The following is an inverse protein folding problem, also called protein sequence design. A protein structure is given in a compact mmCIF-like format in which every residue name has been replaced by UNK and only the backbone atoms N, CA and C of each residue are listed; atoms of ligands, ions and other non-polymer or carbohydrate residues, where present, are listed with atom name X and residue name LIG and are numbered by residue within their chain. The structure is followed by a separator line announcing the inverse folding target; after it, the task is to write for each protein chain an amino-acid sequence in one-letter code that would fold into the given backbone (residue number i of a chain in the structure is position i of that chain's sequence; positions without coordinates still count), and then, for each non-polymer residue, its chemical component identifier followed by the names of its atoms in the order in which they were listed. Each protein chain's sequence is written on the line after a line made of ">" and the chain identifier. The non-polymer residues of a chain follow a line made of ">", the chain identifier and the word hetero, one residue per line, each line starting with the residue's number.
data_IF_215861545115
#
_entry.id   IF_215861545115
#
_cell.length_a   1.000
_cell.length_b   1.000
_cell.length_c   1.000
_cell.angle_alpha   90.00
_cell.angle_beta   90.00
_cell.angle_gamma   90.00
#
_symmetry.space_group_name_H-M   'P 1'
#
loop_
_entity.id
_entity.type
_entity.pdbx_description
1 polymer ?
#
# COMPACT_ATOMS: atom_id res chain seq x y z
N UNK A 1 10.89 9.48 -16.70
CA UNK A 1 11.04 8.35 -15.72
C UNK A 1 10.95 8.10 -14.23
N UNK A 2 11.83 9.49 -13.83
CA UNK A 2 12.57 9.68 -12.31
C UNK A 2 10.92 10.30 -12.04
N UNK A 3 9.91 10.67 -12.28
CA UNK A 3 8.71 11.10 -11.76
C UNK A 3 8.15 10.43 -11.58
N UNK A 4 8.09 8.91 -12.87
CA UNK A 4 7.33 7.62 -12.26
C UNK A 4 7.85 6.81 -10.84
N UNK A 5 9.26 6.86 -10.56
CA UNK A 5 9.74 6.26 -9.67
C UNK A 5 9.12 7.10 -8.36
N UNK A 6 9.23 8.64 -8.61
CA UNK A 6 8.82 9.10 -7.32
C UNK A 6 7.39 9.06 -7.13
N UNK A 7 6.24 9.03 -8.07
CA UNK A 7 5.03 9.04 -7.75
C UNK A 7 4.85 7.55 -6.91
N UNK A 8 5.28 6.39 -7.58
CA UNK A 8 5.16 5.03 -7.02
C UNK A 8 6.20 4.86 -5.75
N UNK A 9 7.14 5.53 -5.16
CA UNK A 9 7.71 5.41 -3.95
C UNK A 9 6.84 6.27 -3.15
N UNK A 10 6.49 7.70 -3.76
CA UNK A 10 5.46 8.94 -2.44
C UNK A 10 3.82 7.70 -2.19
N UNK A 11 2.99 7.51 -3.53
CA UNK A 11 2.31 6.46 -3.04
C UNK A 11 2.28 5.25 -1.78
N UNK A 12 3.70 4.78 -1.37
CA UNK A 12 3.91 3.69 -0.90
C UNK A 12 4.11 3.86 0.86
N UNK A 13 4.99 5.24 0.31
CA UNK A 13 5.54 5.43 1.85
C UNK A 13 4.39 5.75 2.61
N UNK A 14 3.13 6.14 3.00
CA UNK A 14 2.15 5.75 3.65
C UNK A 14 1.83 4.69 4.45
N UNK A 15 1.93 3.42 3.90
CA UNK A 15 1.83 2.09 4.26
C UNK A 15 3.22 1.38 4.67
N UNK A 16 4.14 1.75 4.40
CA UNK A 16 5.41 1.71 5.29
C UNK A 16 5.81 1.85 6.32
N UNK A 17 5.15 3.90 6.19
CA UNK A 17 5.30 4.22 8.01
C UNK A 17 4.36 3.62 8.25
N UNK A 18 2.88 3.51 8.29
CA UNK A 18 1.99 2.47 9.12
C UNK A 18 2.39 1.37 9.28
N UNK A 19 2.90 0.70 8.52
CA UNK A 19 3.13 -0.67 8.88
C UNK A 19 4.33 -0.98 9.86
N UNK A 20 5.36 0.33 9.60
CA UNK A 20 6.61 0.46 10.66
C UNK A 20 6.18 0.75 11.94
N UNK A 21 5.09 1.70 12.02
CA UNK A 21 5.26 2.22 13.24
C UNK A 21 4.01 1.12 13.93
N UNK A 22 2.97 0.92 13.42
CA UNK A 22 2.28 -0.63 13.48
C UNK A 22 3.16 -1.67 14.58
N UNK A 23 3.96 -1.67 13.81
CA UNK A 23 4.95 -2.89 14.79
C UNK A 23 6.16 -2.23 15.65
N UNK A 24 6.11 -1.02 15.84
CA UNK A 24 6.77 -0.61 16.62
C UNK A 24 6.16 0.09 17.91
N UNK A 25 5.12 0.27 17.85
CA UNK A 25 3.99 0.75 18.45
C UNK A 25 4.06 -0.79 19.54
N UNK A 26 3.54 -0.73 21.20
CA UNK A 26 3.41 -1.58 22.07
C UNK A 26 1.70 -1.41 21.70
N UNK A 27 1.55 -2.53 21.13
CA UNK A 27 -0.34 -2.82 20.81
C UNK A 27 -0.83 -3.62 22.03
N UNK A 28 -1.18 -2.69 23.29
CA UNK A 28 -2.28 -3.68 24.23
C UNK A 28 -3.21 -3.68 23.75
N UNK A 29 -4.50 -3.90 24.80
CA UNK A 29 -5.61 -4.77 24.98
C UNK A 29 -6.19 -2.86 24.42
N UNK A 30 -5.49 -2.02 25.00
CA UNK A 30 -7.00 -0.58 24.49
C UNK A 30 -6.95 -0.46 22.91
N UNK A 31 -5.81 -1.32 22.31
CA UNK A 31 -5.62 -0.92 20.48
C UNK A 31 -7.08 -1.76 19.84
N UNK A 32 -7.69 -2.12 20.68
CA UNK A 32 -9.17 -3.28 20.25
C UNK A 32 -9.86 -1.93 20.73
N UNK A 33 -10.91 -1.23 19.00
CA UNK A 33 -12.00 -0.14 18.81
C UNK A 33 -13.12 -0.74 19.73
N UNK A 34 -13.40 0.31 20.36
CA UNK A 34 -14.45 0.05 21.69
C UNK A 34 -15.95 -0.49 20.68
N UNK A 35 -16.97 -1.63 21.01
CA UNK A 35 -17.89 -2.15 20.85
C UNK A 35 -17.63 -3.16 20.32
N UNK A 36 -15.74 -3.99 20.21
CA UNK A 36 -15.99 -5.03 19.19
C UNK A 36 -16.02 -5.76 21.06
N UNK A 37 -15.82 -5.48 21.73
CA UNK A 37 -15.59 -6.48 23.06
C UNK A 37 -16.61 -7.57 23.04
N UNK A 38 -18.19 -6.90 22.92
CA UNK A 38 -19.32 -7.76 22.92
C UNK A 38 -19.39 -8.82 22.29
N UNK A 39 -18.55 -8.85 20.87
CA UNK A 39 -18.70 -9.69 19.46
C UNK A 39 -16.95 -10.96 19.91
N UNK A 40 -16.03 -9.91 20.29
CA UNK A 40 -15.19 -10.91 20.74
C UNK A 40 -15.61 -11.70 21.96
N UNK A 41 -16.54 -11.13 23.15
CA UNK A 41 -16.58 -12.67 23.88
C UNK A 41 -17.85 -13.23 23.28
N UNK A 42 -18.73 -13.23 22.50
CA UNK A 42 -19.78 -14.11 21.40
C UNK A 42 -18.71 -15.18 20.56
N UNK A 43 -17.92 -14.97 20.16
CA UNK A 43 -16.98 -15.35 18.58
C UNK A 43 -15.65 -16.26 19.86
N UNK A 44 -15.83 -15.88 21.41
CA UNK A 44 -15.04 -16.73 22.01
C UNK A 44 -13.33 -16.55 21.46
N UNK A 45 -13.10 -15.55 20.96
CA UNK A 45 -11.37 -14.80 20.33
C UNK A 45 -10.81 -14.30 21.49
N UNK A 46 -9.80 -14.61 22.11
CA UNK A 46 -9.20 -13.80 22.80
C UNK A 46 -8.88 -12.37 22.37
N UNK A 47 -8.69 -11.27 23.71
CA UNK A 47 -7.75 -10.12 22.78
C UNK A 47 -6.26 -10.10 22.26
N UNK A 48 -5.68 -11.66 23.09
CA UNK A 48 -4.35 -11.82 22.59
C UNK A 48 -4.54 -12.30 20.69
N UNK A 49 -5.52 -12.84 20.35
CA UNK A 49 -5.36 -13.37 19.14
C UNK A 49 -5.49 -12.15 18.03
N UNK A 50 -6.52 -10.95 18.76
CA UNK A 50 -6.75 -9.76 17.81
C UNK A 50 -5.51 -9.28 17.65
N UNK A 51 -4.61 -8.89 18.91
CA UNK A 51 -3.91 -8.28 18.24
C UNK A 51 -2.64 -9.07 17.56
N UNK A 52 -2.28 -10.46 17.75
CA UNK A 52 -1.52 -10.77 16.89
C UNK A 52 -2.17 -10.49 15.45
N UNK A 53 -3.24 -11.11 15.31
CA UNK A 53 -3.61 -10.82 13.81
C UNK A 53 -3.71 -8.99 12.88
N UNK A 54 -3.85 -8.72 13.92
CA UNK A 54 -3.29 -6.84 13.87
C UNK A 54 -2.04 -6.73 13.27
N UNK A 55 -0.76 -7.19 14.14
CA UNK A 55 0.36 -7.06 14.07
C UNK A 55 0.90 -8.10 13.06
N UNK A 56 0.01 -9.20 12.69
CA UNK A 56 0.38 -9.93 11.43
C UNK A 56 -0.31 -9.08 10.01
N UNK A 57 -0.97 -8.25 10.17
CA UNK A 57 -1.67 -7.88 9.00
C UNK A 57 -0.68 -6.07 8.74
N UNK A 58 0.05 -5.84 9.86
CA UNK A 58 0.81 -4.73 10.24
C UNK A 58 2.13 -5.08 9.33
N UNK A 59 2.37 -6.67 9.05
CA UNK A 59 3.59 -7.26 8.84
C UNK A 59 3.39 -7.36 7.19
N UNK A 60 2.61 -8.06 6.98
CA UNK A 60 2.10 -7.90 5.71
C UNK A 60 1.85 -6.88 4.95
N UNK A 61 1.20 -5.62 5.50
CA UNK A 61 1.23 -4.74 4.84
C UNK A 61 2.64 -3.78 4.52
N UNK A 62 3.45 -4.41 5.63
CA UNK A 62 4.73 -3.42 5.28
C UNK A 62 5.36 -4.25 4.07
N UNK A 63 5.26 -5.57 4.18
CA UNK A 63 6.32 -6.01 3.60
C UNK A 63 5.78 -6.02 1.58
N UNK A 64 4.46 -5.83 1.87
CA UNK A 64 4.07 -5.39 0.29
C UNK A 64 4.32 -4.28 -0.24
N UNK A 65 4.49 -3.30 0.60
CA UNK A 65 4.36 -1.79 0.30
C UNK A 65 6.01 -1.88 -0.09
N UNK A 66 6.95 -2.87 0.71
CA UNK A 66 8.71 -2.78 0.52
C UNK A 66 8.57 -3.83 -1.19
N UNK A 67 7.79 -4.45 -1.26
CA UNK A 67 7.68 -5.40 -2.44
C UNK A 67 7.59 -4.31 -3.71
N UNK A 68 6.43 -3.40 -3.57
CA UNK A 68 6.05 -2.36 -4.31
C UNK A 68 6.82 -1.89 -4.65
N UNK A 69 7.74 -0.68 -3.47
CA UNK A 69 9.30 -0.09 -3.99
C UNK A 69 9.80 -0.95 -4.69
N UNK A 70 10.39 -2.08 -4.17
CA UNK A 70 11.36 -2.89 -4.99
C UNK A 70 11.06 -2.88 -6.88
N UNK A 71 9.79 -3.49 -7.17
CA UNK A 71 9.32 -3.69 -8.40
C UNK A 71 9.21 -2.37 -8.63
N UNK A 72 8.86 -1.39 -8.41
CA UNK A 72 9.06 -0.06 -8.92
C UNK A 72 10.16 0.27 -9.38
N UNK A 73 11.60 0.27 -8.82
CA UNK A 73 13.03 0.31 -8.56
C UNK A 73 13.49 -0.40 -9.97
N UNK A 74 13.10 -2.11 -9.84
CA UNK A 74 13.47 -3.01 -11.05
C UNK A 74 12.88 -2.56 -12.40
N UNK A 75 11.73 -2.10 -11.73
CA UNK A 75 10.15 -1.49 -13.27
C UNK A 75 11.58 -0.31 -13.95
N UNK A 76 11.70 0.45 -12.91
CA UNK A 76 12.57 1.64 -13.20
C UNK A 76 14.10 1.56 -13.85
N UNK A 77 14.56 0.40 -13.70
CA UNK A 77 16.03 -0.56 -14.21
C UNK A 77 15.96 -0.88 -15.14
N UNK A 78 14.45 -1.11 -16.14
CA UNK A 78 14.13 -1.85 -17.44
C UNK A 78 13.94 -3.27 -17.72
N UNK A 79 13.84 -4.00 -16.12
CA UNK A 79 13.04 -4.96 -15.92
C UNK A 79 11.59 -5.01 -16.54
N UNK A 80 11.07 -5.63 -17.38
CA UNK A 80 9.61 -5.45 -18.05
C UNK A 80 8.79 -6.60 -17.35
N UNK A 81 9.38 -7.73 -17.01
CA UNK A 81 8.35 -8.19 -15.50
C UNK A 81 8.10 -7.70 -14.31
N UNK A 82 8.91 -7.19 -14.24
CA UNK A 82 8.49 -6.19 -12.92
C UNK A 82 7.58 -4.81 -12.77
N UNK A 83 7.26 -4.89 -13.91
CA UNK A 83 6.45 -3.31 -14.73
C UNK A 83 5.00 -4.27 -14.57
N UNK A 84 4.70 -5.60 -14.91
CA UNK A 84 4.05 -6.25 -15.32
C UNK A 84 3.18 -6.81 -13.48
N UNK A 85 3.97 -7.04 -12.55
CA UNK A 85 4.19 -7.38 -11.48
C UNK A 85 3.65 -6.07 -10.49
N UNK A 86 4.20 -4.82 -10.75
CA UNK A 86 3.83 -2.99 -10.42
C UNK A 86 2.53 -3.46 -10.75
N UNK A 87 1.90 -3.38 -11.92
CA UNK A 87 0.82 -2.94 -12.64
C UNK A 87 -0.45 -3.85 -11.45
N UNK A 88 0.08 -5.57 -11.97
CA UNK A 88 -1.16 -5.98 -11.20
C UNK A 88 -1.43 -5.17 -9.63
N UNK A 89 -0.11 -5.43 -8.75
CA UNK A 89 0.14 -4.60 -7.23
C UNK A 89 -0.82 -3.49 -7.56
N UNK A 90 -0.64 -2.28 -8.54
CA UNK A 90 -1.14 -0.93 -8.12
C UNK A 90 -2.64 -1.49 -8.68
N UNK A 91 -2.74 -2.56 -9.12
CA UNK A 91 -4.89 -2.73 -9.60
C UNK A 91 -5.26 -2.95 -7.94
N UNK A 92 -4.72 -4.37 -7.66
CA UNK A 92 -4.92 -4.45 -6.22
C UNK A 92 -5.01 -3.93 -5.34
N UNK A 93 -4.18 -2.88 -5.20
CA UNK A 93 -4.35 -2.29 -4.29
C UNK A 93 -4.79 -0.97 -4.13
N UNK A 94 -5.27 -0.42 -5.11
CA UNK A 94 -6.10 0.76 -6.11
C UNK A 94 -7.46 0.43 -5.49
N UNK A 95 -7.86 -0.91 -6.29
CA UNK A 95 -9.12 -1.90 -5.48
C UNK A 95 -9.19 -1.54 -3.86
N UNK A 96 -8.42 -2.17 -3.66
CA UNK A 96 -8.41 -2.23 -2.11
C UNK A 96 -8.67 -0.60 -1.08
N UNK A 97 -8.03 0.27 -1.96
CA UNK A 97 -8.47 1.79 -1.03
C UNK A 97 -9.79 2.30 -1.09
N UNK A 98 -10.10 1.88 -2.84
CA UNK A 98 -11.40 2.50 -3.49
C UNK A 98 -12.59 1.65 -2.31
N UNK A 99 -12.51 0.53 -1.97
CA UNK A 99 -13.10 -0.29 -1.11
C UNK A 99 -13.24 -0.08 0.14
N UNK A 100 -12.12 1.03 0.72
CA UNK A 100 -11.98 1.30 1.89
C UNK A 100 -12.56 2.26 2.20
N UNK A 101 -13.15 3.46 1.01
CA UNK A 101 -13.88 4.34 1.11
C UNK A 101 -15.48 4.12 1.40
N UNK A 102 -15.90 2.93 1.29
CA UNK A 102 -17.45 2.38 1.28
C UNK A 102 -17.47 2.06 3.21
N UNK A 103 -16.39 1.60 3.66
CA UNK A 103 -16.28 1.47 5.14
C UNK A 103 -15.55 2.30 6.08
N UNK A 104 -15.87 3.43 5.87
CA UNK A 104 -15.17 4.53 6.26
C UNK A 104 -13.91 4.90 6.53
N UNK A 105 -12.71 4.33 5.89
CA UNK A 105 -11.87 5.28 5.74
C UNK A 105 -11.35 6.33 5.10
N UNK A 106 -12.68 7.30 4.23
CA UNK A 106 -12.68 8.81 3.64
C UNK A 106 -13.60 8.76 4.82
N UNK A 107 -13.97 9.10 6.07
CA UNK A 107 -15.09 9.45 6.74
C UNK A 107 -14.84 11.52 6.29
N UNK A 108 -13.57 11.75 6.26
CA UNK A 108 -13.75 13.18 6.36
C UNK A 108 -13.21 13.53 5.48
N UNK A 109 -12.97 14.56 4.96
CA UNK A 109 -12.77 15.76 3.69
C UNK A 109 -11.22 15.29 3.24
N UNK A 110 -10.52 14.96 4.42
CA UNK A 110 -9.06 15.47 4.41
C UNK A 110 -8.46 13.95 3.57
N UNK A 111 -9.28 12.79 5.08
CA UNK A 111 -8.67 11.70 4.90
C UNK A 111 -9.30 10.80 3.15
N UNK A 112 -10.50 11.57 2.42
CA UNK A 112 -10.36 11.27 0.73
C UNK A 112 -9.76 12.30 0.82
N UNK A 113 -8.98 13.34 0.50
CA UNK A 113 -7.97 13.96 -0.14
C UNK A 113 -6.88 12.60 -0.58
N UNK A 114 -6.70 12.87 0.86
CA UNK A 114 -4.67 12.20 1.37
C UNK A 114 -5.41 10.79 0.61
N UNK A 115 -6.22 9.69 0.65
CA UNK A 115 -6.85 8.55 -0.18
C UNK A 115 -6.18 9.12 -1.81
N UNK A 116 -7.30 10.22 -2.33
CA UNK A 116 -7.09 10.50 -3.76
C UNK A 116 -5.92 10.71 -4.32
N UNK A 117 -5.41 11.59 -3.82
CA UNK A 117 -3.53 11.41 -4.04
C UNK A 117 -2.81 10.16 -4.17
N UNK A 118 -3.07 9.46 -3.17
CA UNK A 118 -2.58 8.39 -2.91
C UNK A 118 -2.63 7.31 -4.22
N UNK A 119 -3.96 7.05 -4.71
CA UNK A 119 -4.49 6.36 -5.92
C UNK A 119 -3.66 7.13 -7.12
N UNK A 120 -3.90 8.69 -7.51
CA UNK A 120 -3.53 9.16 -8.66
C UNK A 120 -2.20 9.23 -8.54
N UNK A 121 -1.06 9.15 -7.63
CA UNK A 121 -0.01 9.08 -7.50
C UNK A 121 0.21 7.47 -8.11
N UNK A 122 -0.01 6.44 -7.74
CA UNK A 122 -0.10 4.86 -7.95
C UNK A 122 -0.58 4.77 -9.15
N UNK A 123 -1.67 5.34 -9.34
CA UNK A 123 -1.59 5.20 -11.04
C UNK A 123 -1.28 5.77 -12.09
N UNK A 124 -1.07 7.06 -11.82
CA UNK A 124 -0.45 7.80 -12.69
C UNK A 124 1.09 7.81 -13.07
N UNK A 125 1.07 7.36 -11.42
CA UNK A 125 3.29 6.50 -11.48
C UNK A 125 3.08 5.19 -12.62
N UNK A 126 2.13 4.27 -12.42
CA UNK A 126 2.23 3.00 -13.10
C UNK A 126 1.73 3.55 -14.58
N UNK A 127 0.99 4.54 -14.88
CA UNK A 127 0.74 4.63 -16.46
C UNK A 127 2.06 5.11 -17.10
N UNK A 128 2.49 6.33 -16.32
CA UNK A 128 3.79 7.13 -17.06
C UNK A 128 4.97 5.45 -17.24
N UNK A 129 4.89 4.64 -16.59
CA UNK A 129 5.98 3.81 -17.16
C UNK A 129 5.32 3.13 -18.19
N UNK A 130 4.25 3.00 -19.03
CA UNK A 130 4.01 2.48 -20.47
C UNK A 130 4.24 3.58 -21.85
N UNK A 131 4.20 5.24 -21.48
CA UNK A 131 4.41 5.64 -22.12
C UNK A 131 5.34 6.00 -23.25
N UNK A 132 5.44 6.28 -24.53
CA UNK A 132 6.28 6.50 -25.25
C UNK A 132 7.74 6.88 -24.68
N UNK A 133 7.94 7.81 -24.36
CA UNK A 133 9.45 8.49 -24.04
C UNK A 133 10.22 7.53 -23.12
N UNK A 134 9.67 6.67 -21.77
CA UNK A 134 9.93 5.63 -20.59
C UNK A 134 10.37 4.46 -22.04
N UNK A 135 9.89 4.40 -23.13
CA UNK A 135 10.32 2.74 -23.65
C UNK A 135 11.32 2.77 -24.04
N UNK A 136 11.95 4.09 -24.34
CA UNK A 136 13.38 4.17 -24.96
C UNK A 136 14.16 4.42 -24.15
N UNK A 137 14.31 4.78 -23.15
CA UNK A 137 15.37 4.56 -21.96
C UNK A 137 14.67 3.33 -21.25
N UNK A 138 14.12 2.44 -21.48
CA UNK A 138 14.35 0.85 -20.99
C UNK A 138 15.02 0.52 -22.10
N UNK A 139 14.75 0.62 -23.81
CA UNK A 139 15.79 -0.48 -24.42
C UNK A 139 17.35 0.49 -24.39
N UNK A 140 17.45 1.50 -24.04
CA UNK A 140 18.90 1.76 -23.40
C UNK A 140 19.36 1.14 -21.76
N UNK A 141 18.65 1.10 -21.29
CA UNK A 141 19.05 0.47 -19.84
C UNK A 141 19.51 -0.47 -19.73
N UNK A 142 18.87 -1.70 -21.03
CA UNK A 142 19.30 -3.00 -21.30
C UNK A 142 20.86 -3.28 -21.91
N UNK A 143 21.48 -1.99 -22.20
CA UNK A 143 22.53 -1.99 -23.04
C UNK A 143 23.66 -1.80 -21.96
#
# INVERSE_FOLDING_TARGET
>A
MIVSLVLLILSALPFLAAGAVMLAMPMDESAIPPGFEEQLEQSGVTPDVVISALRGAAVVILVVAALYVLFAVMAFLGHNWARILLTIMTVGFTLLLLAGMFTGAAADGGSLLFLLLVVAASVGGTIITFLPGPSRWFRTARG
#
